data_IF_534131520643
#
_entry.id   IF_534131520643
#
_cell.length_a   1.000
_cell.length_b   1.000
_cell.length_c   1.000
_cell.angle_alpha   90.00
_cell.angle_beta   90.00
_cell.angle_gamma   90.00
#
_symmetry.space_group_name_H-M   'P 1'
#
loop_
_entity.id
_entity.type
_entity.pdbx_description
1 polymer ?
#
# COMPACT_ATOMS: atom_id res chain seq x y z
N UNK A 1 6.20 1.53 -8.27
CA UNK A 1 7.04 0.87 -9.05
C UNK A 1 7.71 1.62 -10.52
N UNK A 2 8.33 1.31 -11.03
CA UNK A 2 9.14 1.16 -12.41
C UNK A 2 8.61 -0.32 -13.33
N UNK A 3 8.59 -1.53 -11.86
CA UNK A 3 7.94 -2.41 -12.54
C UNK A 3 7.72 -3.63 -11.54
N UNK A 4 7.75 -4.99 -11.28
CA UNK A 4 7.55 -5.90 -10.39
C UNK A 4 9.08 -6.87 -10.14
N UNK A 5 10.43 -6.65 -11.19
CA UNK A 5 11.15 -6.84 -11.15
C UNK A 5 11.77 -6.79 -10.28
N UNK A 6 12.71 -7.74 -9.35
CA UNK A 6 14.02 -7.15 -8.57
C UNK A 6 15.13 -6.13 -8.50
N UNK A 7 14.85 -5.58 -10.20
CA UNK A 7 15.95 -4.66 -9.96
C UNK A 7 14.52 -3.38 -10.42
N UNK A 8 13.41 -3.59 -10.49
CA UNK A 8 12.33 -2.26 -10.43
C UNK A 8 12.43 -1.44 -8.98
N UNK A 9 12.37 -0.09 -9.19
CA UNK A 9 12.68 1.13 -8.51
C UNK A 9 11.32 2.23 -7.96
N UNK A 10 11.72 2.37 -6.65
CA UNK A 10 10.35 3.07 -6.23
C UNK A 10 10.17 4.31 -6.69
N UNK A 11 9.00 4.67 -7.43
CA UNK A 11 8.65 5.81 -8.07
C UNK A 11 7.90 6.70 -7.29
N UNK A 12 6.95 6.53 -6.06
CA UNK A 12 5.98 6.91 -5.47
C UNK A 12 5.71 6.30 -4.21
N UNK A 13 5.98 6.87 -2.95
CA UNK A 13 5.49 6.33 -1.52
C UNK A 13 4.58 7.51 -1.09
N UNK A 14 3.29 6.78 -0.60
CA UNK A 14 2.41 7.84 0.55
C UNK A 14 1.85 7.18 1.27
N UNK A 15 1.96 7.70 2.47
CA UNK A 15 1.61 7.31 3.65
C UNK A 15 0.65 8.14 4.70
N UNK A 16 -0.28 7.89 4.61
CA UNK A 16 -1.16 8.71 5.96
C UNK A 16 -1.30 8.08 7.28
N UNK A 17 -1.54 8.73 8.56
CA UNK A 17 -2.25 8.31 9.35
C UNK A 17 -3.56 7.80 9.86
N UNK A 18 -3.92 7.59 10.84
CA UNK A 18 -4.87 6.45 11.16
C UNK A 18 -6.39 7.57 10.91
N UNK A 19 -5.63 8.75 11.17
CA UNK A 19 -6.65 9.71 11.08
C UNK A 19 -7.13 10.48 9.53
N UNK A 20 -6.33 9.99 8.46
CA UNK A 20 -6.68 9.66 7.27
C UNK A 20 -5.65 11.09 6.63
N UNK A 21 -5.11 11.73 7.73
CA UNK A 21 -3.55 13.11 7.09
C UNK A 21 -2.89 12.48 6.67
N UNK A 22 -2.50 12.96 5.22
CA UNK A 22 -1.21 12.84 4.66
C UNK A 22 0.02 12.88 5.38
N UNK A 23 1.00 12.56 5.55
CA UNK A 23 1.84 12.24 6.98
C UNK A 23 3.48 12.18 5.74
N UNK A 24 3.04 11.28 4.33
CA UNK A 24 3.84 11.66 3.77
C UNK A 24 3.75 11.38 1.92
N UNK A 25 4.09 12.05 1.37
CA UNK A 25 3.48 11.78 -0.40
C UNK A 25 4.73 12.29 -1.34
N UNK A 26 5.41 11.55 -1.83
CA UNK A 26 6.72 12.08 -2.72
C UNK A 26 6.77 10.91 -3.59
N UNK A 27 7.24 11.72 -4.75
CA UNK A 27 7.97 11.02 -5.96
C UNK A 27 9.53 10.92 -5.98
N UNK A 28 9.60 9.89 -7.08
CA UNK A 28 11.10 9.82 -7.11
C UNK A 28 12.00 9.36 -8.49
N UNK A 29 13.17 10.11 -8.63
CA UNK A 29 13.62 9.49 -10.06
C UNK A 29 14.71 7.95 -9.63
N UNK A 30 14.07 7.52 -10.65
CA UNK A 30 14.69 5.86 -10.47
C UNK A 30 16.60 6.00 -10.95
N UNK A 31 17.43 5.58 -11.01
CA UNK A 31 18.30 5.36 -10.93
C UNK A 31 19.33 4.91 -11.74
N UNK A 32 18.88 3.89 -12.01
CA UNK A 32 19.05 2.51 -12.71
C UNK A 32 18.12 1.87 -14.04
N UNK A 33 16.84 2.19 -14.14
CA UNK A 33 15.30 2.01 -14.64
C UNK A 33 14.78 3.19 -15.20
N UNK A 34 15.66 3.44 -17.02
CA UNK A 34 15.22 4.64 -17.66
C UNK A 34 14.06 5.02 -18.08
N UNK A 35 13.22 3.75 -18.47
CA UNK A 35 11.96 3.23 -19.15
C UNK A 35 11.41 2.18 -18.54
N UNK A 36 9.92 3.03 -18.26
CA UNK A 36 9.19 1.61 -17.92
C UNK A 36 7.31 1.67 -18.41
N UNK A 37 7.63 1.85 -19.80
CA UNK A 37 6.02 2.18 -20.53
C UNK A 37 4.74 1.08 -20.21
N UNK A 38 5.29 0.04 -19.95
CA UNK A 38 3.91 -1.19 -19.28
C UNK A 38 3.93 -0.74 -18.47
N UNK A 39 4.35 -0.35 -17.48
CA UNK A 39 3.97 0.29 -15.98
C UNK A 39 3.15 1.49 -15.97
N UNK A 40 3.83 2.44 -17.20
CA UNK A 40 2.75 4.02 -17.05
C UNK A 40 1.37 3.39 -17.42
N UNK A 41 1.18 3.00 -18.22
CA UNK A 41 -0.34 2.92 -18.58
C UNK A 41 -1.07 2.24 -17.02
N UNK A 42 -0.42 1.67 -16.18
CA UNK A 42 -1.15 1.38 -14.70
C UNK A 42 -1.16 2.46 -14.01
N UNK A 43 -0.29 3.11 -13.48
CA UNK A 43 -0.16 4.33 -12.99
C UNK A 43 0.14 5.03 -13.11
N UNK A 44 0.51 5.61 -14.26
CA UNK A 44 0.71 6.96 -15.05
C UNK A 44 1.50 7.75 -14.97
N UNK A 45 2.77 7.61 -13.96
CA UNK A 45 3.78 8.10 -13.42
C UNK A 45 4.83 7.67 -14.69
N UNK A 46 4.73 8.84 -15.77
CA UNK A 46 6.11 9.12 -17.09
C UNK A 46 7.61 9.32 -16.46
N UNK A 47 8.45 8.62 -17.15
CA UNK A 47 9.57 9.23 -17.03
C UNK A 47 9.99 11.05 -16.72
N UNK A 48 9.20 11.81 -17.67
CA UNK A 48 9.38 13.29 -17.49
C UNK A 48 8.78 13.77 -16.05
N UNK A 49 7.66 12.78 -15.34
CA UNK A 49 7.16 13.65 -13.90
C UNK A 49 8.15 13.42 -13.45
N UNK A 50 8.87 12.21 -13.33
CA UNK A 50 10.18 12.14 -12.22
C UNK A 50 11.15 12.74 -12.31
N UNK A 51 11.46 13.42 -13.42
CA UNK A 51 13.37 13.74 -14.36
C UNK A 51 13.58 14.39 -12.89
N UNK A 52 12.97 15.48 -12.35
CA UNK A 52 13.48 16.68 -11.29
C UNK A 52 13.14 15.92 -9.70
N UNK A 53 12.92 14.72 -9.31
CA UNK A 53 12.97 14.42 -8.73
C UNK A 53 13.88 13.93 -7.77
N UNK A 54 14.05 13.57 -6.79
CA UNK A 54 15.42 13.28 -5.63
C UNK A 54 15.34 11.95 -5.85
N UNK A 55 16.22 11.03 -5.64
CA UNK A 55 16.60 9.65 -5.43
C UNK A 55 15.76 8.79 -4.08
N UNK A 56 15.44 7.82 -4.33
CA UNK A 56 14.41 7.11 -3.30
C UNK A 56 15.37 7.28 -2.06
N UNK A 57 16.79 6.95 -2.34
CA UNK A 57 17.79 7.30 -1.28
C UNK A 57 17.74 8.57 0.23
N UNK A 58 17.12 9.66 -0.93
CA UNK A 58 16.56 10.63 0.20
C UNK A 58 15.69 10.59 0.71
N UNK A 59 14.76 9.58 0.81
CA UNK A 59 13.73 9.06 1.80
C UNK A 59 14.37 8.50 2.88
N UNK A 60 15.22 7.71 2.49
CA UNK A 60 15.38 6.55 3.76
C UNK A 60 15.14 7.02 5.34
N UNK A 61 16.08 7.93 5.47
CA UNK A 61 16.19 8.76 7.04
C UNK A 61 14.84 9.11 7.48
N UNK A 62 13.73 9.54 6.78
CA UNK A 62 12.45 10.39 7.21
C UNK A 62 11.61 8.79 7.14
N UNK A 63 11.50 8.18 6.35
CA UNK A 63 10.69 6.41 6.46
C UNK A 63 10.92 6.13 7.61
N UNK A 64 12.44 5.66 8.15
CA UNK A 64 12.43 5.13 8.89
C UNK A 64 11.89 5.41 10.35
N UNK A 65 12.42 6.80 10.47
CA UNK A 65 11.99 7.84 11.66
C UNK A 65 10.18 7.44 11.62
N UNK A 66 9.56 7.30 10.57
CA UNK A 66 8.09 7.01 10.61
C UNK A 66 7.81 6.16 11.14
N UNK A 67 8.74 4.96 10.51
CA UNK A 67 8.09 3.25 10.69
C UNK A 67 8.92 2.81 11.79
N UNK A 68 9.60 3.41 12.39
CA UNK A 68 9.97 3.51 14.19
C UNK A 68 9.32 3.70 15.18
N UNK A 69 8.07 4.68 14.81
CA UNK A 69 7.62 5.10 15.53
C UNK A 69 6.23 4.37 15.36
N UNK A 70 5.83 4.06 14.30
CA UNK A 70 4.48 2.92 13.85
C UNK A 70 4.30 1.62 14.74
N UNK A 71 3.24 1.68 15.49
CA UNK A 71 2.34 0.24 16.23
C UNK A 71 2.25 -0.63 15.40
N UNK A 72 1.28 0.08 14.45
CA UNK A 72 0.50 -0.92 13.72
C UNK A 72 0.73 -0.44 12.10
N UNK A 73 1.31 -1.21 10.84
CA UNK A 73 0.98 -1.16 9.47
C UNK A 73 0.25 -1.28 8.62
N UNK A 74 -0.93 -0.58 8.50
CA UNK A 74 -2.07 -1.37 7.42
C UNK A 74 -1.74 -0.75 5.77
N UNK A 75 -1.85 -1.50 5.00
CA UNK A 75 -1.64 -1.98 3.95
C UNK A 75 -2.31 -2.67 3.00
N UNK A 76 -2.80 -2.80 1.31
CA UNK A 76 -3.25 -3.51 1.16
C UNK A 76 -2.35 -4.09 -0.24
N UNK A 77 -1.45 -5.94 -0.03
CA UNK A 77 -0.41 -6.31 0.12
C UNK A 77 0.59 -5.86 0.40
N UNK A 78 0.32 -5.39 1.70
CA UNK A 78 1.49 -4.62 2.74
C UNK A 78 3.13 -4.94 2.43
N UNK A 79 3.15 -6.73 2.70
CA UNK A 79 4.38 -7.54 2.85
C UNK A 79 4.91 -7.12 1.83
N UNK A 80 4.48 -6.99 0.13
CA UNK A 80 5.23 -6.11 -0.58
C UNK A 80 6.00 -4.98 -0.63
N UNK A 81 5.09 -4.45 -0.04
CA UNK A 81 5.61 -2.65 0.28
C UNK A 81 6.54 -2.58 1.19
N UNK A 82 6.04 -3.63 2.28
CA UNK A 82 7.67 -3.71 3.44
C UNK A 82 8.48 -4.03 2.75
N UNK A 83 8.72 -5.05 1.92
CA UNK A 83 9.73 -5.75 1.76
C UNK A 83 10.49 -4.88 0.46
N UNK A 84 9.82 -4.30 -0.30
CA UNK A 84 10.19 -3.30 -1.39
C UNK A 84 10.96 -2.07 -0.51
N UNK A 85 10.35 -1.70 0.41
CA UNK A 85 11.23 -0.40 1.18
C UNK A 85 12.42 -0.87 2.19
N UNK A 86 12.20 -1.97 2.27
CA UNK A 86 13.52 -2.72 3.32
C UNK A 86 14.60 -3.23 2.45
N UNK A 87 14.50 -3.57 1.28
CA UNK A 87 15.43 -4.06 -0.17
C UNK A 87 16.04 -2.76 -0.41
N UNK A 88 15.55 -1.05 -0.07
CA UNK A 88 15.92 0.11 -0.82
C UNK A 88 16.50 1.22 0.49
N UNK A 89 16.42 -0.22 1.37
CA UNK A 89 17.55 0.46 2.50
C UNK A 89 16.80 1.12 4.08
N UNK A 90 14.96 0.99 4.32
CA UNK A 90 14.41 1.46 5.01
C UNK A 90 14.64 0.38 6.16
N UNK A 91 14.99 0.79 7.20
CA UNK A 91 14.53 -0.61 8.46
C UNK A 91 13.63 -0.24 8.99
N UNK A 92 13.32 -1.61 9.63
CA UNK A 92 11.85 -1.31 10.35
C UNK A 92 12.68 -2.40 11.78
N UNK A 93 13.13 -1.43 12.59
CA UNK A 93 13.73 -1.58 14.17
C UNK A 93 13.48 -2.11 15.18
N UNK A 94 11.78 -2.08 15.05
CA UNK A 94 10.85 -2.73 15.84
C UNK A 94 9.64 -3.33 14.84
N UNK A 95 9.07 -4.82 15.24
CA UNK A 95 8.59 -5.50 14.32
C UNK A 95 6.97 -4.75 14.94
N UNK A 96 6.61 -3.87 14.07
CA UNK A 96 4.81 -3.48 13.90
C UNK A 96 3.83 -4.37 13.96
N UNK A 97 2.59 -4.53 14.61
CA UNK A 97 1.70 -5.24 14.15
C UNK A 97 1.89 -5.04 12.13
N UNK A 98 1.58 -6.14 11.38
CA UNK A 98 0.98 -5.28 9.66
C UNK A 98 -0.07 -6.02 9.89
N UNK A 99 -0.81 -5.34 9.01
CA UNK A 99 -2.45 -6.06 8.44
C UNK A 99 -2.67 -5.71 7.33
N UNK A 100 -2.76 -6.52 6.59
CA UNK A 100 -2.99 -6.61 4.98
C UNK A 100 -5.02 -6.84 4.64
N UNK A 101 -5.06 -5.57 4.54
CA UNK A 101 -6.57 -5.17 3.89
C UNK A 101 -7.04 -6.27 2.98
N UNK A 102 -6.67 -6.78 2.12
CA UNK A 102 -6.75 -7.63 1.34
C UNK A 102 -6.80 -9.15 1.62
N UNK A 103 -5.96 -9.33 2.24
CA UNK A 103 -5.97 -10.62 3.02
C UNK A 103 -7.28 -11.23 4.14
N UNK A 104 -7.22 -9.86 5.02
CA UNK A 104 -8.80 -9.54 6.24
C UNK A 104 -9.91 -9.96 5.46
N UNK A 105 -10.06 -9.04 4.10
CA UNK A 105 -11.30 -9.16 3.41
C UNK A 105 -11.27 -10.03 2.32
N UNK A 106 -10.37 -11.09 1.75
CA UNK A 106 -10.59 -12.21 1.16
C UNK A 106 -11.20 -13.41 2.65
N UNK A 107 -10.16 -13.13 3.56
CA UNK A 107 -10.66 -14.08 4.05
C UNK A 107 -12.22 -13.95 4.95
N UNK A 108 -12.84 -12.80 5.31
CA UNK A 108 -14.42 -12.12 5.50
C UNK A 108 -14.61 -12.77 4.66
N UNK A 109 -15.10 -12.59 3.62
CA UNK A 109 -15.78 -12.95 2.48
C UNK A 109 -15.33 -13.73 1.09
N UNK A 110 -14.95 -14.91 1.98
CA UNK A 110 -14.57 -16.30 1.44
C UNK A 110 -16.10 -16.84 0.79
N UNK A 111 -17.41 -16.79 0.74
CA UNK A 111 -18.39 -17.03 -0.04
C UNK A 111 -18.03 -16.61 -1.34
N UNK A 112 -17.98 -14.73 -1.22
CA UNK A 112 -18.25 -13.99 -2.16
C UNK A 112 -17.14 -14.74 -3.42
N UNK A 113 -15.77 -14.85 -2.78
CA UNK A 113 -14.51 -14.95 -3.70
C UNK A 113 -14.37 -16.77 -3.70
N UNK A 114 -15.43 -17.48 -4.15
CA UNK A 114 -14.59 -19.00 -4.79
C UNK A 114 -14.17 -19.11 -6.22
N UNK A 115 -12.82 -19.68 -5.89
CA UNK A 115 -11.98 -20.16 -4.70
C UNK A 115 -11.27 -19.00 -3.95
N UNK A 116 -10.53 -18.94 -2.62
CA UNK A 116 -10.09 -18.12 -1.91
C UNK A 116 -8.86 -17.09 -2.73
N UNK A 117 -9.15 -16.54 -3.18
CA UNK A 117 -8.69 -15.58 -4.03
C UNK A 117 -8.23 -14.37 -3.37
N UNK A 118 -7.13 -13.70 -3.49
CA UNK A 118 -6.64 -12.38 -3.37
C UNK A 118 -7.58 -11.31 -4.02
N UNK A 119 -8.70 -11.01 -3.13
CA UNK A 119 -9.10 -9.55 -3.95
C UNK A 119 -8.40 -8.30 -4.38
N UNK A 120 -8.65 -7.86 -5.49
CA UNK A 120 -7.92 -6.49 -5.41
C UNK A 120 -8.53 -5.25 -4.76
N UNK A 121 -7.97 -4.42 -4.29
CA UNK A 121 -8.18 -3.14 -3.67
C UNK A 121 -9.67 -2.40 -4.44
N UNK A 122 -10.17 -2.29 -5.57
CA UNK A 122 -11.16 -1.71 -6.25
C UNK A 122 -12.42 -2.56 -5.91
N UNK A 123 -11.54 -3.80 -5.52
CA UNK A 123 -13.42 -4.79 -5.26
C UNK A 123 -13.94 -5.18 -3.96
N UNK A 124 -12.51 -4.44 -2.74
CA UNK A 124 -13.23 -4.36 -1.48
C UNK A 124 -13.16 -3.30 -1.39
N UNK A 125 -12.97 -2.03 -2.05
CA UNK A 125 -13.24 -0.91 -1.88
C UNK A 125 -14.96 -0.83 -2.16
N UNK A 126 -15.11 -1.31 -3.25
CA UNK A 126 -16.10 -0.98 -3.75
C UNK A 126 -17.71 -1.90 -2.97
N UNK A 127 -17.16 -3.10 -2.46
CA UNK A 127 -17.76 -3.62 -1.58
C UNK A 127 -18.23 -2.82 0.00
N UNK A 128 -17.79 -2.30 0.57
CA UNK A 128 -17.21 -1.21 1.27
C UNK A 128 -18.70 0.40 1.15
N UNK A 129 -18.81 0.34 -0.31
CA UNK A 129 -18.94 1.54 -0.92
C UNK A 129 -18.25 2.78 -1.00
N UNK A 130 -16.94 2.46 -1.06
CA UNK A 130 -15.90 3.85 -1.18
C UNK A 130 -15.89 3.92 -2.91
N UNK A 131 -16.42 5.07 -3.27
CA UNK A 131 -16.55 5.61 -4.69
C UNK A 131 -15.51 6.82 -5.39
N UNK A 132 -14.25 6.35 -5.69
CA UNK A 132 -13.27 6.74 -6.04
C UNK A 132 -12.92 6.22 -7.69
N UNK A 133 -12.10 7.02 -8.14
CA UNK A 133 -11.60 6.71 -9.58
C UNK A 133 -9.93 6.37 -10.07
N UNK A 134 -9.70 7.43 -9.06
CA UNK A 134 -8.20 7.36 -9.41
C UNK A 134 -7.05 6.35 -8.95
N UNK A 135 -7.76 4.87 -8.75
CA UNK A 135 -6.83 4.13 -9.08
C UNK A 135 -5.70 4.02 -9.96
N UNK A 136 -4.32 3.61 -8.98
CA UNK A 136 -3.21 2.98 -9.28
C UNK A 136 -2.27 4.43 -8.80
N UNK A 137 -2.90 4.98 -8.28
CA UNK A 137 -2.20 6.54 -7.48
C UNK A 137 -1.64 5.95 -6.11
N UNK A 138 -0.64 6.19 -6.13
CA UNK A 138 -0.34 5.58 -4.29
C UNK A 138 -0.92 6.48 -3.27
N UNK A 139 -1.54 7.84 -3.05
CA UNK A 139 -2.19 8.28 -2.49
C UNK A 139 -3.91 7.98 -2.34
N UNK A 140 -4.24 7.73 -3.71
CA UNK A 140 -5.96 7.42 -3.87
C UNK A 140 -5.89 6.09 -3.00
N UNK A 141 -4.81 4.79 -3.60
CA UNK A 141 -4.90 3.79 -3.08
C UNK A 141 -4.16 3.51 -1.72
N UNK A 142 -4.09 4.29 -1.49
CA UNK A 142 -3.75 4.43 0.58
C UNK A 142 -4.76 5.07 1.18
N UNK A 143 -5.59 6.07 0.48
CA UNK A 143 -6.72 6.32 1.25
C UNK A 143 -7.71 5.41 0.95
N UNK A 144 -8.16 4.61 0.39
CA UNK A 144 -9.27 3.82 0.05
C UNK A 144 -8.80 2.45 1.02
N UNK A 145 -7.57 2.09 1.25
CA UNK A 145 -7.06 1.04 1.83
C UNK A 145 -7.22 1.78 3.16
N UNK A 146 -7.39 2.71 4.00
CA UNK A 146 -7.41 3.18 5.16
C UNK A 146 -9.32 3.38 5.67
N UNK A 147 -9.94 3.69 4.38
CA UNK A 147 -11.41 3.74 4.18
C UNK A 147 -11.87 2.11 4.17
N UNK A 148 -11.28 0.92 3.84
CA UNK A 148 -11.70 -0.10 3.54
C UNK A 148 -11.13 -0.82 5.24
N UNK A 149 -9.77 -0.35 5.59
CA UNK A 149 -9.65 -1.00 6.95
C UNK A 149 -11.20 -0.32 8.35
N UNK A 150 -11.47 1.02 7.96
CA UNK A 150 -12.46 1.42 9.21
C UNK A 150 -13.65 0.85 8.97
N UNK A 151 -14.43 0.69 7.87
CA UNK A 151 -15.59 -0.25 6.96
C UNK A 151 -15.49 -1.35 7.47
N UNK A 152 -14.27 -2.18 7.55
CA UNK A 152 -14.37 -3.66 8.06
C UNK A 152 -14.24 -3.47 9.80
N UNK A 153 -13.77 -2.64 10.17
CA UNK A 153 -14.11 -2.48 12.19
C UNK A 153 -15.25 -1.89 11.90
N UNK A 154 -16.18 -1.63 11.47
CA UNK A 154 -17.23 -1.21 11.75
C UNK A 154 -18.23 -2.78 11.15
N UNK A 155 -17.89 -2.98 10.73
CA UNK A 155 -18.88 -4.18 10.18
C UNK A 155 -18.80 -5.65 11.49
N UNK A 156 -19.82 -5.70 12.19
CA UNK A 156 -19.89 -6.07 13.17
C UNK A 156 -19.52 -8.02 12.55
N UNK A 157 -20.25 -8.39 11.64
CA UNK A 157 -19.55 -10.07 10.86
C UNK A 157 -18.19 -10.13 10.69
N UNK A 158 -17.70 -9.24 10.16
CA UNK A 158 -16.24 -8.98 9.75
C UNK A 158 -15.67 -8.76 10.98
N UNK A 159 -15.41 -7.94 11.99
CA UNK A 159 -14.76 -8.00 12.91
C UNK A 159 -15.21 -9.42 13.70
N UNK A 160 -16.33 -10.14 13.87
CA UNK A 160 -16.03 -11.23 15.05
C UNK A 160 -15.53 -11.88 14.15
N UNK A 161 -15.17 -12.41 12.29
CA UNK A 161 -14.97 -13.56 11.47
C UNK A 161 -13.61 -13.31 12.44
N UNK A 162 -12.95 -11.83 11.86
CA UNK A 162 -11.27 -11.34 12.27
C UNK A 162 -10.77 -11.82 13.70
N UNK A 163 -11.49 -12.01 15.13
CA UNK A 163 -11.50 -12.42 16.28
C UNK A 163 -11.54 -13.68 16.21
N UNK A 164 -11.63 -14.50 15.40
CA UNK A 164 -12.22 -15.92 15.42
C UNK A 164 -10.79 -16.26 14.87
N UNK A 165 -9.90 -15.26 13.98
CA UNK A 165 -8.64 -15.82 13.02
C UNK A 165 -7.80 -16.34 14.37
N UNK A 166 -7.45 -15.64 15.44
CA UNK A 166 -6.28 -15.72 16.20
C UNK A 166 -6.46 -16.87 17.33
N UNK A 167 -7.27 -17.76 17.17
CA UNK A 167 -7.29 -19.54 18.00
C UNK A 167 -7.07 -20.23 16.63
#
# INVERSE_FOLDING_TARGET
MTGLLPTDEILQVSIVNGLGQVVYNHYFCPQTVTSWEKTVDIHHITPSMVADKPSFQTAVPVLTQLFAEAQLIVGYSTMQDISNLHKYGVPFPHQPIYLDIGDAYSFVNTDILHPRTYAKLKTCAAHYGYMDTDWHNSLADTKATLYCFYAMLDDADALFQLMSFGK
#
